data_IF_105459343525
#
_entry.id   IF_105459343525
#
_cell.length_a   1.000
_cell.length_b   1.000
_cell.length_c   1.000
_cell.angle_alpha   90.00
_cell.angle_beta   90.00
_cell.angle_gamma   90.00
#
_symmetry.space_group_name_H-M   'P 1'
#
loop_
_entity.id
_entity.type
_entity.pdbx_description
1 polymer ?
#
# COMPACT_ATOMS: atom_id res chain seq x y z
N UNK A 1 -11.58 51.60 20.08
CA UNK A 1 -12.48 51.31 20.82
C UNK A 1 -13.21 49.82 20.55
N UNK A 2 -12.77 49.62 19.19
CA UNK A 2 -13.16 48.04 19.40
C UNK A 2 -11.86 47.50 17.90
N UNK A 3 -11.62 46.52 18.21
CA UNK A 3 -10.77 46.08 17.02
C UNK A 3 -11.13 44.87 16.96
N UNK A 4 -10.51 44.31 15.56
CA UNK A 4 -10.39 42.79 15.03
C UNK A 4 -9.41 42.23 15.92
N UNK A 5 -9.73 40.92 16.54
CA UNK A 5 -9.19 40.20 17.82
C UNK A 5 -8.70 38.65 16.58
N UNK A 6 -9.18 38.27 16.30
CA UNK A 6 -9.15 36.83 15.31
C UNK A 6 -9.43 36.95 13.79
N UNK A 7 -9.18 36.46 12.87
CA UNK A 7 -9.92 35.88 11.31
C UNK A 7 -9.79 34.04 11.68
N UNK A 8 -10.50 33.75 12.09
CA UNK A 8 -10.75 32.45 12.55
C UNK A 8 -11.13 31.57 11.35
N UNK A 9 -11.70 31.63 10.25
CA UNK A 9 -12.43 31.06 9.18
C UNK A 9 -13.34 32.31 8.22
N UNK A 10 -13.16 32.02 6.78
CA UNK A 10 -13.84 33.11 5.79
C UNK A 10 -15.70 33.65 6.32
N UNK A 11 -15.75 32.91 7.40
CA UNK A 11 -17.04 33.65 7.73
C UNK A 11 -17.17 33.21 9.32
N UNK A 12 -15.88 33.34 10.05
CA UNK A 12 -15.60 33.40 11.40
C UNK A 12 -14.73 34.68 12.18
N UNK A 13 -15.42 35.55 12.49
CA UNK A 13 -14.41 36.82 12.74
C UNK A 13 -15.04 36.93 14.26
N UNK A 14 -13.55 37.58 15.27
CA UNK A 14 -13.99 37.95 16.74
C UNK A 14 -13.29 39.27 16.32
N UNK A 15 -14.36 40.04 17.45
CA UNK A 15 -14.25 41.49 17.60
C UNK A 15 -13.40 41.88 19.03
N UNK A 16 -12.57 42.43 19.62
CA UNK A 16 -12.72 42.63 20.92
C UNK A 16 -12.56 44.47 21.16
N UNK A 17 -12.74 44.84 22.77
CA UNK A 17 -12.42 46.30 22.86
C UNK A 17 -13.38 46.75 24.01
N UNK A 18 -13.88 47.78 23.81
CA UNK A 18 -14.66 48.41 25.16
C UNK A 18 -16.34 47.63 24.91
N UNK A 19 -16.50 46.74 26.14
CA UNK A 19 -17.95 46.30 26.28
C UNK A 19 -19.11 46.93 25.63
N UNK A 20 -19.45 47.97 25.92
CA UNK A 20 -20.50 48.57 25.13
C UNK A 20 -20.38 48.81 23.31
N UNK A 21 -19.06 49.37 23.49
CA UNK A 21 -18.96 49.59 21.86
C UNK A 21 -19.10 48.05 21.11
N UNK A 22 -18.38 47.33 21.59
CA UNK A 22 -18.69 45.45 20.76
C UNK A 22 -20.26 45.16 21.02
N UNK A 23 -20.50 45.69 21.94
CA UNK A 23 -22.25 45.03 21.99
C UNK A 23 -23.18 45.70 21.30
N UNK A 24 -22.85 46.96 20.78
CA UNK A 24 -22.88 47.95 20.02
C UNK A 24 -23.46 47.36 18.44
N UNK A 25 -21.90 46.70 18.12
CA UNK A 25 -21.25 46.37 17.03
C UNK A 25 -22.10 45.11 16.82
N UNK A 26 -21.83 44.00 17.96
CA UNK A 26 -22.74 42.68 17.47
C UNK A 26 -24.20 42.73 17.27
N UNK A 27 -24.68 43.68 18.37
CA UNK A 27 -26.53 43.99 18.11
C UNK A 27 -26.67 44.51 16.24
N UNK A 28 -26.04 45.28 16.41
CA UNK A 28 -26.10 45.55 14.41
C UNK A 28 -25.85 44.90 13.31
N UNK A 29 -25.21 43.64 13.59
CA UNK A 29 -24.62 42.70 12.74
C UNK A 29 -25.68 41.53 12.81
N UNK A 30 -26.34 41.31 14.77
CA UNK A 30 -27.80 40.57 14.87
C UNK A 30 -28.84 40.81 13.88
N UNK A 31 -29.19 42.47 13.63
CA UNK A 31 -30.16 43.22 13.12
C UNK A 31 -29.91 42.82 11.48
N UNK A 32 -28.97 42.38 11.07
CA UNK A 32 -28.45 41.82 9.67
C UNK A 32 -28.91 40.41 9.52
N UNK A 33 -29.46 39.89 9.89
CA UNK A 33 -29.03 38.49 10.40
C UNK A 33 -27.94 37.65 10.57
N UNK A 34 -26.49 38.40 10.84
CA UNK A 34 -25.21 37.34 10.88
C UNK A 34 -25.54 36.85 12.39
N UNK A 35 -25.23 35.52 12.97
CA UNK A 35 -25.05 35.41 14.33
C UNK A 35 -23.89 36.04 14.81
N UNK A 36 -24.40 36.26 16.12
CA UNK A 36 -22.96 36.96 17.08
C UNK A 36 -22.92 36.28 18.57
N UNK A 37 -22.11 36.03 18.94
CA UNK A 37 -22.04 35.15 20.43
C UNK A 37 -20.85 35.68 21.27
N UNK A 38 -21.45 36.72 22.17
CA UNK A 38 -20.71 37.11 23.56
C UNK A 38 -19.67 36.10 23.87
N UNK A 39 -17.92 36.26 23.97
CA UNK A 39 -17.18 35.16 24.22
C UNK A 39 -17.38 35.45 25.72
N UNK A 40 -17.17 34.35 27.03
CA UNK A 40 -16.86 34.61 28.25
C UNK A 40 -15.49 34.37 28.90
N UNK A 41 -14.71 35.50 28.26
CA UNK A 41 -13.34 36.09 28.65
C UNK A 41 -13.22 37.10 29.41
N UNK A 42 -12.02 37.42 30.10
CA UNK A 42 -11.83 38.11 31.85
C UNK A 42 -11.42 39.63 30.44
N UNK A 43 -10.91 39.52 29.36
CA UNK A 43 -10.05 40.55 28.77
C UNK A 43 -10.78 40.92 27.56
N UNK A 44 -10.37 42.25 27.11
CA UNK A 44 -10.37 42.21 25.31
C UNK A 44 -9.36 42.01 24.83
N UNK A 45 -8.57 40.73 24.83
CA UNK A 45 -7.52 40.50 24.04
C UNK A 45 -7.49 41.01 22.40
N UNK A 46 -5.97 40.91 22.02
CA UNK A 46 -6.17 41.54 20.60
C UNK A 46 -6.79 43.20 20.20
N UNK A 47 -6.67 44.03 21.37
CA UNK A 47 -7.51 45.31 21.49
C UNK A 47 -6.16 46.19 21.88
N UNK A 48 -6.64 48.02 21.41
CA UNK A 48 -6.13 48.77 21.84
C UNK A 48 -6.02 48.22 23.61
N UNK A 49 -7.11 47.59 24.21
CA UNK A 49 -7.11 47.66 25.48
C UNK A 49 -5.69 47.13 26.52
N UNK A 50 -5.10 46.46 25.48
CA UNK A 50 -4.05 45.99 25.89
C UNK A 50 -2.47 46.80 26.31
N UNK A 51 -2.79 48.03 25.24
CA UNK A 51 -1.72 48.98 25.22
C UNK A 51 -1.26 48.90 26.80
N UNK A 52 -1.73 49.44 27.87
CA UNK A 52 -1.04 49.50 28.98
C UNK A 52 -0.42 48.87 29.98
N UNK A 53 -0.04 47.47 29.34
CA UNK A 53 0.34 46.30 29.99
C UNK A 53 1.92 46.34 28.99
N UNK A 54 1.87 46.90 27.61
CA UNK A 54 2.91 46.27 26.79
C UNK A 54 4.33 46.49 27.16
N UNK A 55 4.70 47.84 27.71
CA UNK A 55 5.78 48.32 28.44
C UNK A 55 6.38 47.23 28.99
N UNK A 56 5.60 47.01 30.22
CA UNK A 56 6.52 45.95 31.45
C UNK A 56 6.02 45.05 30.60
N UNK A 57 5.18 44.37 29.75
CA UNK A 57 5.84 42.94 29.12
C UNK A 57 6.98 42.79 28.06
N UNK A 58 7.33 43.81 27.16
CA UNK A 58 8.21 43.78 26.75
C UNK A 58 9.25 43.80 27.62
N UNK A 59 9.56 44.46 28.55
CA UNK A 59 10.37 44.60 29.47
C UNK A 59 11.00 43.18 30.03
N UNK A 60 10.06 42.39 30.78
CA UNK A 60 10.25 40.69 30.93
C UNK A 60 10.57 39.90 29.48
N UNK A 61 9.93 39.86 28.44
CA UNK A 61 10.09 39.34 27.29
C UNK A 61 11.68 39.79 26.62
N UNK A 62 12.16 40.37 26.76
CA UNK A 62 13.76 40.94 26.93
C UNK A 62 14.15 40.02 27.46
N UNK A 63 14.06 39.30 28.23
CA UNK A 63 15.05 38.70 29.06
C UNK A 63 14.94 36.89 28.50
N UNK A 64 14.11 36.74 27.56
CA UNK A 64 14.44 35.30 27.37
C UNK A 64 15.17 35.73 25.93
N UNK A 65 16.04 34.35 25.58
CA UNK A 65 16.64 34.17 24.51
C UNK A 65 15.52 33.30 24.36
N UNK A 66 15.93 33.64 22.54
CA UNK A 66 14.71 32.66 21.88
C UNK A 66 15.90 32.03 20.71
N UNK A 67 15.46 30.86 20.79
CA UNK A 67 16.08 30.06 19.37
C UNK A 67 15.14 30.01 18.53
N UNK A 68 15.80 29.94 17.16
CA UNK A 68 15.00 29.85 16.00
C UNK A 68 14.28 28.33 15.82
N UNK A 69 13.26 28.31 15.67
CA UNK A 69 11.99 27.00 15.23
C UNK A 69 13.21 26.03 14.50
N UNK A 70 13.12 24.97 14.99
CA UNK A 70 13.64 23.68 14.08
C UNK A 70 12.13 23.24 13.21
N UNK A 71 11.07 23.17 13.99
CA UNK A 71 10.00 22.96 13.23
C UNK A 71 9.51 23.92 12.72
N UNK A 72 9.32 23.89 11.21
CA UNK A 72 8.36 25.37 10.53
C UNK A 72 7.02 25.69 11.22
N UNK A 73 7.29 26.89 11.47
CA UNK A 73 5.98 27.74 11.96
C UNK A 73 5.60 28.65 11.44
N UNK A 74 4.03 28.72 11.38
CA UNK A 74 3.54 29.79 10.45
C UNK A 74 2.93 30.83 11.37
N UNK A 75 3.76 32.15 11.78
CA UNK A 75 3.13 33.15 12.29
C UNK A 75 1.41 33.47 12.62
N UNK A 76 0.89 33.48 13.66
CA UNK A 76 -0.41 34.04 13.60
C UNK A 76 -0.70 35.65 13.77
N UNK A 77 0.41 36.30 13.35
CA UNK A 77 -0.04 37.38 13.38
C UNK A 77 0.31 37.98 11.63
N UNK A 78 1.37 37.40 11.07
CA UNK A 78 1.62 37.48 9.39
C UNK A 78 0.83 36.23 8.61
N UNK A 79 0.30 35.09 9.43
CA UNK A 79 -0.27 34.28 8.51
C UNK A 79 0.86 33.45 7.19
N UNK A 80 1.59 34.01 7.99
CA UNK A 80 2.78 33.14 7.11
C UNK A 80 3.99 32.60 8.07
N UNK A 81 4.92 32.08 7.05
CA UNK A 81 6.39 31.65 7.76
C UNK A 81 7.06 32.25 8.91
N UNK A 82 6.96 31.73 9.89
CA UNK A 82 8.23 32.42 10.64
C UNK A 82 9.21 33.23 10.21
N UNK A 83 9.39 34.33 10.61
CA UNK A 83 10.76 34.45 9.82
C UNK A 83 11.95 34.79 10.65
N UNK A 84 12.59 35.53 10.65
CA UNK A 84 14.28 35.76 11.86
C UNK A 84 13.82 36.34 12.93
N UNK A 85 12.72 37.22 13.16
CA UNK A 85 12.29 38.12 14.49
C UNK A 85 11.53 37.05 15.03
N UNK A 86 11.11 35.98 14.74
CA UNK A 86 9.49 35.00 15.42
C UNK A 86 10.17 35.12 16.73
N UNK A 87 9.69 35.01 17.87
CA UNK A 87 9.89 35.00 19.70
C UNK A 87 10.48 35.83 19.99
N UNK A 88 11.04 37.14 19.21
CA UNK A 88 11.48 38.72 20.10
C UNK A 88 10.50 38.98 20.51
N UNK A 89 10.84 39.77 21.55
CA UNK A 89 9.84 40.51 22.40
C UNK A 89 8.86 41.32 21.63
N UNK A 90 9.35 41.79 20.37
CA UNK A 90 8.58 42.97 19.71
C UNK A 90 7.74 41.83 18.83
N UNK A 91 8.22 40.74 18.74
CA UNK A 91 7.16 39.74 18.04
C UNK A 91 5.85 39.64 18.65
N UNK A 92 5.67 39.39 20.33
CA UNK A 92 5.41 38.81 21.32
C UNK A 92 4.28 40.12 21.60
N UNK A 93 4.75 41.13 21.52
CA UNK A 93 3.63 42.50 21.83
C UNK A 93 2.88 42.66 20.79
N UNK A 94 3.41 42.43 19.47
CA UNK A 94 2.57 42.66 17.78
C UNK A 94 1.61 41.31 17.99
N UNK A 95 2.03 40.53 18.54
CA UNK A 95 0.92 39.08 18.91
C UNK A 95 -0.04 39.38 19.72
N UNK A 96 0.26 39.88 21.17
CA UNK A 96 -0.97 40.62 22.14
C UNK A 96 -1.83 41.90 21.39
N UNK A 97 -1.39 42.68 20.67
CA UNK A 97 -2.13 43.83 19.75
C UNK A 97 -2.72 43.74 18.50
N UNK A 98 -1.87 42.79 18.17
CA UNK A 98 -3.00 42.33 16.32
C UNK A 98 -3.78 41.18 16.08
N UNK A 99 -4.86 41.53 15.13
CA UNK A 99 -5.16 40.20 14.85
C UNK A 99 -3.99 38.56 14.86
N UNK A 100 -5.15 37.58 15.07
CA UNK A 100 -4.66 36.33 14.58
C UNK A 100 -5.25 35.53 13.79
N UNK A 101 -4.42 35.85 13.23
CA UNK A 101 -4.83 35.32 11.82
C UNK A 101 -5.38 34.07 11.40
N UNK A 102 -5.39 32.97 11.93
CA UNK A 102 -5.66 31.97 12.10
C UNK A 102 -5.74 30.87 10.56
N UNK A 103 -7.30 31.73 9.83
CA UNK A 103 -7.90 31.29 8.41
C UNK A 103 -6.28 30.93 7.52
N UNK A 104 -5.68 32.39 7.63
CA UNK A 104 -4.47 32.07 6.64
C UNK A 104 -3.30 31.54 7.05
N UNK A 105 -3.23 31.34 8.12
CA UNK A 105 -2.19 30.35 8.82
C UNK A 105 -2.82 29.28 8.12
N UNK A 106 -3.85 28.58 7.69
CA UNK A 106 -4.12 27.22 7.68
C UNK A 106 -4.30 26.93 6.04
N UNK A 107 -4.63 28.17 5.12
CA UNK A 107 -4.35 28.54 4.09
C UNK A 107 -2.66 28.26 3.64
N UNK A 108 -2.42 29.17 4.44
CA UNK A 108 -0.14 28.69 4.34
C UNK A 108 -0.10 27.53 4.44
N UNK A 109 -0.78 26.44 5.27
CA UNK A 109 -0.16 25.21 5.63
C UNK A 109 -1.05 24.48 4.17
N UNK A 110 -1.81 24.40 3.81
CA UNK A 110 -2.59 23.81 2.62
C UNK A 110 -1.41 24.14 1.57
N UNK A 111 -1.23 25.23 1.23
CA UNK A 111 -0.14 25.91 0.12
C UNK A 111 1.06 25.12 0.27
N UNK A 112 1.35 24.69 1.31
CA UNK A 112 3.05 24.42 1.02
C UNK A 112 2.61 22.11 1.45
N UNK A 113 1.13 22.04 1.34
CA UNK A 113 0.86 20.41 1.25
C UNK A 113 0.61 19.58 2.24
N UNK A 114 0.31 20.68 3.22
CA UNK A 114 -0.12 19.84 4.87
C UNK A 114 -2.08 19.16 4.31
N UNK A 115 -1.68 17.91 4.62
CA UNK A 115 -2.63 16.92 4.65
C UNK A 115 -3.49 16.17 5.58
N UNK A 116 -2.60 16.78 7.20
CA UNK A 116 -3.26 15.98 8.03
C UNK A 116 -3.05 16.98 9.43
N UNK A 117 -3.80 17.57 9.78
CA UNK A 117 -3.90 18.51 10.93
C UNK A 117 -4.58 17.99 12.28
N UNK A 118 -3.63 18.23 13.39
CA UNK A 118 -3.90 17.79 14.88
C UNK A 118 -3.77 19.22 15.69
N UNK A 119 -5.08 18.57 16.43
CA UNK A 119 -5.10 20.11 16.89
C UNK A 119 -4.94 19.28 18.58
N UNK A 120 -3.90 20.26 18.98
CA UNK A 120 -2.78 19.65 20.33
C UNK A 120 -3.53 21.01 21.54
N UNK A 121 -4.06 20.40 22.59
CA UNK A 121 -4.46 21.05 23.41
C UNK A 121 -6.26 20.44 23.85
N UNK A 122 -6.93 20.79 25.17
CA UNK A 122 -8.15 20.53 25.73
C UNK A 122 -9.39 20.88 24.70
N UNK A 123 -10.23 20.36 24.35
CA UNK A 123 -11.11 20.61 23.43
C UNK A 123 -11.21 19.98 21.82
N UNK A 124 -11.93 20.51 21.35
CA UNK A 124 -12.14 20.59 19.75
C UNK A 124 -12.50 21.70 18.84
N UNK A 125 -12.37 23.14 19.43
CA UNK A 125 -12.61 24.04 18.79
C UNK A 125 -12.22 24.45 17.38
N UNK A 126 -10.79 23.61 16.76
CA UNK A 126 -10.31 24.24 15.56
C UNK A 126 -10.17 23.52 14.25
N UNK A 127 -10.89 22.38 14.76
CA UNK A 127 -11.47 20.95 13.31
C UNK A 127 -12.32 22.00 12.51
N UNK A 128 -13.32 22.57 12.75
CA UNK A 128 -14.29 23.18 11.93
C UNK A 128 -13.77 24.57 11.76
N UNK A 129 -12.88 24.76 12.06
CA UNK A 129 -12.02 26.61 11.82
C UNK A 129 -11.20 26.07 10.49
N UNK A 130 -10.57 24.86 10.57
CA UNK A 130 -9.76 24.27 9.49
C UNK A 130 -10.22 23.73 8.17
N UNK A 131 -11.38 23.28 8.71
CA UNK A 131 -11.94 22.79 7.30
C UNK A 131 -12.79 23.85 6.85
N UNK A 132 -13.23 24.84 7.53
CA UNK A 132 -13.78 25.77 6.61
C UNK A 132 -12.47 26.73 6.12
N UNK A 133 -11.49 26.63 6.62
CA UNK A 133 -10.48 27.39 6.06
C UNK A 133 -9.44 26.78 4.38
N UNK A 134 -9.62 25.17 4.63
CA UNK A 134 -9.11 25.03 3.40
C UNK A 134 -9.65 25.06 2.10
N UNK A 135 -9.29 25.47 1.36
CA UNK A 135 -9.64 25.60 -0.68
C UNK A 135 -9.77 23.95 -1.13
N UNK A 136 -9.16 23.23 -0.79
CA UNK A 136 -8.66 22.03 -1.59
C UNK A 136 -9.94 20.73 -1.45
N UNK A 137 -10.48 20.41 -2.31
CA UNK A 137 -11.58 19.37 -2.00
C UNK A 137 -10.72 18.15 -1.79
N UNK A 138 -9.83 18.26 -1.82
CA UNK A 138 -8.86 16.49 -0.98
C UNK A 138 -9.14 16.37 0.13
N UNK A 139 -9.40 14.96 0.10
CA UNK A 139 -9.65 14.53 1.90
C UNK A 139 -8.44 15.01 2.93
N UNK A 140 -8.53 15.84 3.78
CA UNK A 140 -7.97 16.34 4.83
C UNK A 140 -8.32 15.53 6.08
N UNK A 141 -7.22 14.82 6.53
CA UNK A 141 -7.39 14.39 8.29
C UNK A 141 -7.00 15.50 9.46
N UNK A 142 -8.19 15.64 10.10
CA UNK A 142 -8.14 16.51 11.07
C UNK A 142 -8.68 15.55 12.33
N UNK A 143 -7.51 15.92 13.68
CA UNK A 143 -8.23 14.99 14.50
C UNK A 143 -7.47 16.11 15.73
N UNK A 144 -8.51 15.94 16.83
CA UNK A 144 -8.33 16.44 18.31
C UNK A 144 -7.66 15.59 19.25
N UNK A 145 -6.39 15.87 19.86
CA UNK A 145 -5.78 15.01 20.48
C UNK A 145 -5.79 15.26 21.93
N UNK A 146 -6.52 16.05 22.33
CA UNK A 146 -7.69 15.70 23.90
C UNK A 146 -9.53 16.08 23.89
N UNK A 147 -9.77 15.84 22.93
CA UNK A 147 -11.66 16.18 23.55
C UNK A 147 -12.39 15.78 24.86
N UNK A 148 -12.92 17.11 25.20
CA UNK A 148 -13.06 17.03 26.93
C UNK A 148 -13.66 16.14 27.05
N UNK A 149 -14.94 14.97 26.46
CA UNK A 149 -15.81 13.59 26.38
C UNK A 149 -14.97 12.52 27.09
N UNK A 150 -13.72 12.64 27.19
CA UNK A 150 -12.75 11.47 27.08
C UNK A 150 -11.49 11.45 28.21
N UNK A 151 -11.72 10.11 28.64
CA UNK A 151 -9.99 10.44 29.70
C UNK A 151 -9.08 10.53 28.99
N UNK A 152 -7.57 11.00 29.24
CA UNK A 152 -6.46 11.67 28.26
C UNK A 152 -6.13 10.86 27.49
N UNK A 153 -5.50 9.78 28.20
CA UNK A 153 -4.93 8.15 27.70
C UNK A 153 -5.72 7.60 26.27
N UNK A 154 -6.98 7.68 26.73
CA UNK A 154 -7.90 6.91 25.70
C UNK A 154 -8.10 8.28 24.42
N UNK A 155 -8.22 9.48 24.99
CA UNK A 155 -8.71 10.15 23.23
C UNK A 155 -6.74 10.34 22.79
N UNK A 156 -5.88 10.17 23.58
CA UNK A 156 -4.23 10.34 23.06
C UNK A 156 -4.38 9.20 21.88
N UNK A 157 -4.94 8.06 22.25
CA UNK A 157 -4.41 6.63 21.57
C UNK A 157 -5.19 6.64 20.61
N UNK A 158 -6.61 7.42 20.94
CA UNK A 158 -7.64 7.29 19.86
C UNK A 158 -7.31 8.60 18.59
N UNK A 159 -6.40 9.43 19.02
CA UNK A 159 -6.07 10.39 18.17
C UNK A 159 -5.08 9.33 16.99
N UNK A 160 -4.08 9.17 17.82
CA UNK A 160 -3.19 8.27 16.56
C UNK A 160 -3.77 6.88 16.02
N UNK A 161 -4.42 6.02 16.43
CA UNK A 161 -5.50 5.30 16.02
C UNK A 161 -5.99 5.74 14.89
N UNK A 162 -6.71 7.13 14.89
CA UNK A 162 -7.26 7.77 13.85
C UNK A 162 -6.42 8.24 12.50
N UNK A 163 -5.27 8.45 12.88
CA UNK A 163 -4.17 9.12 12.17
C UNK A 163 -3.68 7.73 11.39
N UNK A 164 -3.54 6.33 12.62
CA UNK A 164 -3.26 5.27 11.53
C UNK A 164 -3.71 4.63 10.55
N UNK A 165 -5.08 4.57 11.11
CA UNK A 165 -5.93 4.42 10.15
C UNK A 165 -6.66 4.98 8.71
N UNK A 166 -5.96 5.89 9.13
CA UNK A 166 -5.77 7.22 7.69
C UNK A 166 -4.81 6.93 7.06
N UNK A 167 -3.64 6.45 7.06
CA UNK A 167 -2.32 6.05 6.48
C UNK A 167 -1.12 6.85 6.57
N UNK A 168 -1.35 7.62 7.91
CA UNK A 168 -0.55 7.90 8.39
C UNK A 168 0.21 7.12 9.41
N UNK A 169 1.96 7.03 9.04
CA UNK A 169 2.58 6.15 9.83
C UNK A 169 2.53 7.06 11.47
N UNK A 170 2.19 5.92 12.01
CA UNK A 170 2.40 6.23 13.80
C UNK A 170 3.50 4.96 14.18
N UNK A 171 4.22 5.23 14.86
CA UNK A 171 5.33 4.41 15.68
C UNK A 171 4.94 3.81 16.93
N UNK A 172 4.05 3.25 16.54
CA UNK A 172 3.27 1.78 17.72
C UNK A 172 4.43 1.79 18.99
N UNK A 173 5.55 1.30 18.68
CA UNK A 173 6.91 0.75 18.99
C UNK A 173 6.88 2.26 20.65
N UNK A 174 7.42 3.55 20.29
CA UNK A 174 7.16 4.24 21.03
C UNK A 174 6.22 4.11 22.70
N UNK A 175 4.79 3.59 22.10
CA UNK A 175 3.85 3.69 22.60
C UNK A 175 4.44 3.13 24.49
N UNK A 176 5.06 1.96 23.74
CA UNK A 176 5.88 0.80 25.04
C UNK A 176 6.96 1.33 25.34
N UNK A 177 7.26 1.99 25.52
CA UNK A 177 8.71 2.28 26.20
C UNK A 177 9.01 2.33 27.25
N UNK A 178 9.98 2.01 28.03
CA UNK A 178 9.96 1.74 29.37
C UNK A 178 8.83 0.38 29.89
N UNK A 179 8.22 0.18 29.52
CA UNK A 179 7.82 -1.04 29.64
C UNK A 179 7.98 -2.60 29.42
N UNK A 180 7.88 -3.74 30.23
CA UNK A 180 7.69 -4.84 29.82
C UNK A 180 6.78 -5.73 29.27
N UNK A 181 7.16 -5.76 27.96
CA UNK A 181 6.56 -6.39 27.02
C UNK A 181 6.51 -7.93 26.18
N UNK A 182 5.36 -8.15 26.04
CA UNK A 182 5.97 -9.75 25.51
C UNK A 182 4.93 -9.99 24.10
N UNK A 183 5.79 -9.96 23.23
CA UNK A 183 4.65 -10.75 21.86
C UNK A 183 4.28 -12.21 22.01
N UNK A 184 2.96 -11.56 21.78
CA UNK A 184 1.55 -13.21 21.83
C UNK A 184 1.70 -13.30 19.93
N UNK A 185 1.06 -14.65 20.34
CA UNK A 185 0.58 -15.05 18.97
C UNK A 185 -0.59 -14.12 18.72
N UNK A 186 -1.42 -13.88 17.27
CA UNK A 186 -2.01 -13.16 17.24
C UNK A 186 -2.51 -14.35 15.97
N UNK A 187 -3.69 -14.61 15.53
CA UNK A 187 -4.41 -15.26 14.68
C UNK A 187 -3.74 -14.60 12.76
N UNK A 188 -3.02 -15.33 11.94
CA UNK A 188 -2.71 -15.10 10.90
C UNK A 188 -3.59 -14.34 9.96
N UNK A 189 -2.87 -13.81 8.85
CA UNK A 189 -3.91 -13.19 7.43
C UNK A 189 -5.06 -13.75 7.53
N UNK A 190 -6.14 -12.99 7.36
CA UNK A 190 -7.04 -13.43 6.91
C UNK A 190 -7.75 -13.40 5.35
N UNK A 191 -6.89 -14.27 4.51
CA UNK A 191 -7.07 -14.65 3.21
C UNK A 191 -8.39 -14.72 3.09
N UNK A 192 -8.90 -13.83 2.13
CA UNK A 192 -10.08 -13.37 1.23
C UNK A 192 -10.04 -14.58 -0.46
N UNK A 193 -10.03 -15.86 0.40
CA UNK A 193 -9.66 -16.90 -0.38
C UNK A 193 -11.07 -17.20 -1.69
N UNK A 194 -10.50 -16.84 -3.13
CA UNK A 194 -10.98 -17.55 -4.15
C UNK A 194 -10.81 -18.28 -4.86
N UNK A 195 -11.46 -19.68 -5.60
CA UNK A 195 -10.96 -20.67 -6.56
C UNK A 195 -10.72 -20.30 -7.08
N UNK A 196 -8.95 -20.27 -7.40
CA UNK A 196 -8.86 -20.03 -8.97
C UNK A 196 -8.80 -21.51 -9.23
N UNK A 197 -9.09 -22.12 -10.38
CA UNK A 197 -9.30 -22.98 -11.38
C UNK A 197 -8.94 -23.24 -12.56
N UNK A 198 -7.72 -23.93 -13.03
CA UNK A 198 -7.24 -23.75 -14.71
C UNK A 198 -8.27 -24.34 -15.04
N UNK A 199 -9.74 -23.76 -16.08
CA UNK A 199 -10.09 -24.81 -16.57
C UNK A 199 -9.57 -25.53 -18.04
N UNK A 200 -8.98 -26.55 -17.71
CA UNK A 200 -8.25 -27.59 -19.21
C UNK A 200 -9.21 -27.35 -20.25
N UNK A 201 -10.62 -26.72 -20.19
CA UNK A 201 -11.21 -26.30 -21.60
C UNK A 201 -10.78 -25.52 -22.41
N UNK A 202 -10.05 -24.36 -22.02
CA UNK A 202 -9.56 -23.53 -22.85
C UNK A 202 -8.11 -23.74 -23.45
N UNK A 203 -7.24 -24.58 -23.10
CA UNK A 203 -5.45 -24.67 -23.50
C UNK A 203 -6.27 -25.32 -25.09
N UNK A 204 -7.15 -25.47 -25.63
CA UNK A 204 -7.70 -26.69 -26.78
C UNK A 204 -7.99 -26.13 -27.75
N UNK A 205 -8.15 -24.93 -28.01
CA UNK A 205 -8.75 -23.82 -29.10
C UNK A 205 -7.42 -23.27 -29.66
N UNK A 206 -6.41 -24.23 -30.64
CA UNK A 206 -5.06 -23.67 -30.92
C UNK A 206 -5.98 -22.33 -32.21
N UNK A 207 -5.47 -21.14 -32.09
CA UNK A 207 -5.82 -20.07 -33.36
C UNK A 207 -5.91 -21.30 -34.87
N UNK A 208 -7.08 -21.07 -35.43
CA UNK A 208 -6.82 -21.30 -36.73
C UNK A 208 -6.56 -20.03 -37.43
N UNK A 209 -5.02 -19.49 -37.54
CA UNK A 209 -4.61 -18.92 -38.43
C UNK A 209 -3.87 -19.96 -39.35
N UNK A 210 -4.74 -19.92 -40.71
CA UNK A 210 -4.16 -19.98 -42.15
C UNK A 210 -5.67 -20.74 -42.98
N UNK A 211 -6.47 -19.60 -43.11
CA UNK A 211 -6.74 -19.66 -44.78
C UNK A 211 -8.09 -18.40 -44.79
N UNK A 212 -7.38 -17.30 -45.77
CA UNK A 212 -7.85 -15.94 -46.00
C UNK A 212 -8.85 -15.84 -46.87
N UNK A 213 -9.69 -17.19 -46.91
CA UNK A 213 -11.13 -16.70 -47.87
C UNK A 213 -12.18 -17.08 -46.66
N UNK A 214 -11.93 -18.14 -45.91
CA UNK A 214 -12.76 -18.38 -44.68
C UNK A 214 -13.72 -17.39 -43.75
N UNK A 215 -12.13 -16.90 -43.41
CA UNK A 215 -11.89 -15.09 -42.37
C UNK A 215 -13.47 -14.09 -42.56
N UNK A 216 -13.20 -14.09 -44.35
CA UNK A 216 -14.28 -12.93 -44.47
C UNK A 216 -16.01 -13.13 -44.99
N UNK A 217 -15.97 -14.59 -44.61
CA UNK A 217 -17.31 -15.03 -44.85
C UNK A 217 -18.20 -14.92 -42.93
N UNK A 218 -17.43 -15.82 -42.24
CA UNK A 218 -17.14 -15.58 -41.14
C UNK A 218 -17.41 -13.69 -39.99
N UNK A 219 -16.41 -13.36 -40.61
CA UNK A 219 -16.78 -12.09 -40.07
C UNK A 219 -17.62 -10.99 -40.25
N UNK A 220 -18.55 -11.13 -42.23
CA UNK A 220 -19.47 -10.84 -42.14
C UNK A 220 -20.98 -11.41 -41.65
N UNK A 221 -20.67 -12.88 -41.10
CA UNK A 221 -21.87 -13.11 -40.49
C UNK A 221 -22.07 -12.75 -38.99
N UNK A 222 -20.39 -12.53 -38.21
CA UNK A 222 -21.27 -11.98 -37.13
C UNK A 222 -21.02 -10.99 -36.52
N UNK A 223 -20.45 -9.89 -37.46
CA UNK A 223 -21.43 -8.67 -38.01
C UNK A 223 -22.96 -8.33 -38.08
N UNK A 224 -23.19 -9.04 -39.44
CA UNK A 224 -24.78 -9.14 -38.65
C UNK A 224 -25.35 -9.74 -37.39
N UNK A 225 -24.62 -10.68 -36.94
CA UNK A 225 -25.22 -10.83 -35.07
C UNK A 225 -24.96 -9.88 -34.49
N UNK A 226 -23.90 -8.93 -34.30
CA UNK A 226 -23.69 -8.20 -33.82
C UNK A 226 -24.13 -6.41 -33.46
N UNK A 227 -24.91 -6.68 -34.92
CA UNK A 227 -26.04 -5.57 -35.38
C UNK A 227 -27.43 -6.03 -35.85
N UNK A 228 -27.71 -7.44 -35.10
CA UNK A 228 -29.03 -7.62 -35.08
C UNK A 228 -29.80 -7.54 -36.26
N UNK A 229 -29.24 -7.70 -37.38
CA UNK A 229 -29.80 -7.64 -38.53
C UNK A 229 -30.59 -9.50 -38.92
N UNK A 230 -32.04 -9.14 -38.50
CA UNK A 230 -32.37 -10.55 -38.22
C UNK A 230 -32.83 -10.57 -39.73
N UNK A 231 -33.16 -10.05 -41.09
CA UNK A 231 -33.60 -9.77 -42.29
C UNK A 231 -32.37 -10.59 -42.93
N UNK A 232 -31.00 -10.01 -42.42
CA UNK A 232 -30.13 -10.34 -43.40
C UNK A 232 -29.33 -11.56 -43.03
N UNK A 233 -29.40 -11.76 -41.52
CA UNK A 233 -29.12 -13.02 -41.45
C UNK A 233 -30.26 -14.18 -41.81
N UNK A 234 -31.52 -13.92 -41.44
CA UNK A 234 -32.51 -15.45 -41.88
C UNK A 234 -32.40 -15.48 -43.16
N UNK A 235 -31.97 -14.45 -43.99
CA UNK A 235 -31.58 -14.94 -45.51
C UNK A 235 -30.44 -15.82 -45.57
N UNK A 236 -29.06 -15.61 -44.89
CA UNK A 236 -27.96 -16.14 -45.28
C UNK A 236 -27.63 -17.32 -44.38
N UNK A 237 -28.85 -17.86 -43.52
CA UNK A 237 -28.99 -19.27 -42.70
C UNK A 237 -30.05 -19.87 -42.87
N UNK A 238 -30.87 -19.39 -44.00
CA UNK A 238 -32.32 -20.04 -45.08
C UNK A 238 -32.99 -20.14 -43.60
N UNK A 239 -33.38 -19.68 -42.67
CA UNK A 239 -34.87 -19.86 -42.01
C UNK A 239 -35.17 -18.54 -41.56
N UNK A 240 -36.33 -18.47 -41.03
CA UNK A 240 -37.70 -17.77 -40.97
C UNK A 240 -36.82 -16.18 -40.15
N UNK A 241 -37.51 -15.02 -40.33
CA UNK A 241 -37.84 -14.07 -39.64
C UNK A 241 -37.63 -14.29 -38.31
N UNK A 242 -39.00 -14.95 -38.28
CA UNK A 242 -39.46 -14.93 -37.07
C UNK A 242 -38.98 -16.37 -36.37
N UNK A 243 -38.00 -17.18 -36.81
CA UNK A 243 -37.81 -17.81 -35.54
C UNK A 243 -35.87 -17.10 -35.67
N UNK A 244 -35.64 -16.01 -36.29
CA UNK A 244 -34.44 -15.67 -36.24
C UNK A 244 -34.69 -14.17 -34.89
N UNK A 245 -35.94 -13.85 -35.07
CA UNK A 245 -36.21 -12.92 -33.69
C UNK A 245 -35.85 -13.09 -32.52
N UNK A 246 -35.97 -14.55 -32.39
CA UNK A 246 -36.30 -15.30 -30.87
C UNK A 246 -34.52 -15.81 -30.57
N UNK A 247 -33.87 -15.70 -31.71
CA UNK A 247 -32.69 -16.39 -30.92
C UNK A 247 -31.53 -15.08 -31.24
N UNK A 248 -31.77 -14.40 -32.11
CA UNK A 248 -30.42 -13.07 -32.61
C UNK A 248 -30.15 -12.65 -31.65
N UNK A 249 -31.11 -12.11 -30.33
CA UNK A 249 -30.52 -11.48 -28.90
C UNK A 249 -29.51 -12.38 -28.42
N UNK A 250 -30.18 -13.58 -28.43
CA UNK A 250 -29.25 -14.28 -27.39
C UNK A 250 -27.76 -14.03 -28.34
N UNK A 251 -27.86 -15.07 -29.30
CA UNK A 251 -26.32 -14.85 -29.86
C UNK A 251 -25.55 -13.57 -30.13
N UNK A 252 -26.36 -12.28 -30.02
CA UNK A 252 -25.67 -10.98 -30.28
C UNK A 252 -25.19 -11.19 -28.98
N UNK A 253 -26.02 -11.62 -27.77
CA UNK A 253 -25.20 -10.99 -26.26
C UNK A 253 -24.52 -12.19 -26.02
N UNK A 254 -24.13 -13.20 -26.46
CA UNK A 254 -23.27 -14.08 -26.32
C UNK A 254 -21.93 -13.84 -26.98
N UNK A 255 -22.17 -12.97 -27.99
CA UNK A 255 -20.87 -12.67 -28.90
C UNK A 255 -20.38 -12.06 -27.88
N UNK A 256 -21.41 -10.65 -27.85
CA UNK A 256 -20.80 -9.28 -27.02
C UNK A 256 -19.71 -10.15 -25.49
N UNK A 257 -20.91 -11.06 -24.81
CA UNK A 257 -19.64 -11.24 -24.19
C UNK A 257 -18.67 -12.37 -24.16
N UNK A 258 -18.33 -12.83 -24.99
CA UNK A 258 -17.05 -13.67 -25.72
C UNK A 258 -16.06 -12.68 -26.02
N UNK A 259 -16.49 -11.94 -27.04
CA UNK A 259 -15.08 -10.14 -27.43
C UNK A 259 -15.00 -9.74 -25.45
N UNK A 260 -15.72 -9.39 -25.08
CA UNK A 260 -15.70 -8.50 -23.65
C UNK A 260 -14.51 -9.46 -23.19
N UNK A 261 -14.73 -10.78 -22.75
CA UNK A 261 -13.88 -11.60 -22.33
C UNK A 261 -12.81 -11.76 -23.17
N UNK A 262 -12.36 -11.76 -24.13
CA UNK A 262 -11.06 -12.11 -25.13
C UNK A 262 -10.23 -10.69 -24.76
N UNK A 263 -11.16 -9.87 -24.87
CA UNK A 263 -10.54 -8.32 -24.52
C UNK A 263 -10.06 -8.43 -23.11
N UNK A 264 -11.04 -8.78 -22.33
CA UNK A 264 -10.45 -9.00 -20.97
C UNK A 264 -9.05 -9.76 -21.02
N UNK A 265 -9.07 -11.21 -21.57
CA UNK A 265 -8.26 -11.88 -21.59
C UNK A 265 -7.01 -11.29 -22.72
N UNK A 266 -7.03 -11.05 -23.29
CA UNK A 266 -5.63 -9.57 -23.56
C UNK A 266 -5.00 -8.67 -23.06
N UNK A 267 -5.44 -8.79 -22.11
CA UNK A 267 -5.20 -7.10 -20.83
C UNK A 267 -4.38 -8.14 -20.03
N UNK A 268 -4.61 -9.32 -19.65
CA UNK A 268 -4.08 -10.36 -18.77
C UNK A 268 -2.60 -10.72 -18.68
N UNK A 269 -2.11 -10.82 -17.97
CA UNK A 269 -0.43 -11.75 -18.17
C UNK A 269 -0.87 -12.83 -18.55
N UNK A 270 0.08 -13.62 -19.90
CA UNK A 270 0.04 -14.81 -20.13
C UNK A 270 1.39 -15.59 -19.65
N UNK A 271 1.09 -16.54 -19.25
CA UNK A 271 2.70 -17.23 -19.31
C UNK A 271 2.75 -18.23 -20.50
N UNK A 272 3.66 -18.27 -20.80
CA UNK A 272 3.79 -18.66 -22.07
C UNK A 272 5.49 -19.59 -22.35
N UNK A 273 5.41 -20.90 -22.30
CA UNK A 273 7.08 -21.81 -22.44
C UNK A 273 7.39 -21.10 -23.64
N UNK A 274 8.87 -20.58 -23.51
CA UNK A 274 9.62 -20.39 -24.42
C UNK A 274 10.66 -21.62 -24.91
N UNK A 275 11.11 -22.33 -25.31
CA UNK A 275 12.18 -23.15 -25.98
C UNK A 275 13.36 -22.76 -25.59
N UNK A 276 14.05 -23.30 -25.05
CA UNK A 276 15.58 -22.75 -24.57
C UNK A 276 16.11 -23.31 -25.85
N UNK A 277 16.96 -22.60 -26.82
CA UNK A 277 18.12 -23.02 -27.14
C UNK A 277 19.03 -24.18 -26.79
N UNK A 278 19.28 -25.18 -27.31
CA UNK A 278 20.48 -25.94 -26.29
C UNK A 278 21.70 -25.78 -26.59
N UNK A 279 22.21 -24.43 -27.30
CA UNK A 279 23.37 -23.98 -27.30
C UNK A 279 24.24 -23.69 -25.78
N UNK A 280 25.25 -24.48 -25.44
CA UNK A 280 25.97 -24.15 -24.37
C UNK A 280 26.45 -23.02 -24.11
N UNK A 281 26.38 -22.25 -23.09
CA UNK A 281 26.82 -20.92 -23.11
C UNK A 281 28.30 -20.65 -22.20
N UNK A 282 28.94 -20.04 -22.34
CA UNK A 282 31.17 -20.62 -21.48
C UNK A 282 30.39 -19.84 -20.03
N UNK A 283 29.49 -19.71 -19.59
CA UNK A 283 29.10 -18.90 -18.25
C UNK A 283 30.11 -19.29 -17.40
N UNK A 284 30.89 -19.35 -16.54
CA UNK A 284 31.88 -19.61 -15.20
C UNK A 284 30.66 -19.19 -13.91
N UNK A 285 30.15 -20.00 -12.95
CA UNK A 285 29.59 -20.13 -12.26
C UNK A 285 30.80 -19.80 -11.10
N UNK A 286 30.70 -18.87 -10.18
CA UNK A 286 31.60 -18.50 -9.28
C UNK A 286 31.14 -19.23 -7.59
N UNK A 287 32.13 -19.08 -6.66
CA UNK A 287 31.12 -19.36 -5.06
C UNK A 287 30.89 -20.57 -4.76
N UNK A 288 30.53 -20.45 -3.73
CA UNK A 288 29.28 -21.69 -3.36
C UNK A 288 27.76 -22.13 -3.68
N UNK A 289 27.42 -23.00 -4.15
CA UNK A 289 26.51 -23.29 -4.41
C UNK A 289 25.90 -24.47 -3.25
N UNK A 290 24.62 -24.12 -2.81
CA UNK A 290 24.35 -25.51 -1.84
C UNK A 290 23.10 -25.70 -2.56
N UNK A 291 22.81 -27.66 -2.41
CA UNK A 291 22.03 -27.80 -3.03
C UNK A 291 21.09 -28.62 -1.41
N UNK A 292 20.09 -28.22 -1.49
CA UNK A 292 19.21 -28.48 -0.50
C UNK A 292 18.16 -29.53 -0.74
N UNK A 293 19.01 -31.13 -0.43
CA UNK A 293 18.05 -32.07 -0.93
C UNK A 293 17.28 -33.17 0.11
N UNK A 294 16.19 -33.33 0.26
CA UNK A 294 15.46 -34.64 0.77
C UNK A 294 16.30 -35.88 1.16
N UNK A 295 16.18 -36.41 2.07
CA UNK A 295 17.84 -37.36 2.46
C UNK A 295 17.03 -38.71 1.63
N UNK A 296 15.68 -39.23 0.77
CA UNK A 296 15.21 -39.96 -0.10
C UNK A 296 16.10 -39.37 -1.37
N UNK A 297 16.34 -38.67 -2.01
CA UNK A 297 16.80 -38.30 -3.08
C UNK A 297 18.62 -37.90 -3.24
N UNK A 298 19.28 -37.92 -2.02
CA UNK A 298 20.21 -37.34 -2.10
C UNK A 298 21.11 -38.28 -2.76
N UNK A 299 20.75 -39.75 -3.03
CA UNK A 299 21.83 -40.32 -3.81
C UNK A 299 21.16 -40.82 -5.26
N UNK A 300 20.13 -40.00 -5.73
CA UNK A 300 19.50 -39.88 -6.85
C UNK A 300 20.34 -39.27 -8.06
N UNK A 301 20.12 -39.97 -9.70
CA UNK A 301 20.73 -39.74 -10.47
C UNK A 301 20.33 -38.07 -11.18
N UNK A 302 19.10 -37.54 -10.70
CA UNK A 302 18.72 -35.90 -10.93
C UNK A 302 19.80 -34.99 -9.98
N UNK A 303 20.04 -35.65 -8.99
CA UNK A 303 20.67 -34.58 -7.62
C UNK A 303 22.23 -35.04 -8.45
N UNK A 304 23.11 -35.79 -8.38
CA UNK A 304 23.70 -36.37 -8.87
C UNK A 304 24.73 -35.52 -10.41
N UNK A 305 23.52 -35.82 -11.27
CA UNK A 305 24.02 -34.48 -12.25
C UNK A 305 23.58 -33.18 -12.43
N UNK A 306 22.92 -33.05 -11.28
CA UNK A 306 22.84 -31.45 -11.09
C UNK A 306 24.57 -30.76 -10.10
N UNK A 307 24.69 -31.10 -9.38
CA UNK A 307 26.15 -31.34 -8.76
C UNK A 307 26.99 -31.31 -10.14
N UNK A 308 27.39 -32.61 -10.24
CA UNK A 308 28.48 -32.44 -11.97
C UNK A 308 28.04 -31.57 -12.51
N UNK A 309 27.04 -31.12 -12.97
CA UNK A 309 26.70 -30.17 -13.67
C UNK A 309 27.14 -28.91 -13.20
N UNK A 310 27.07 -28.44 -11.77
CA UNK A 310 27.34 -27.08 -11.22
C UNK A 310 28.77 -27.03 -11.37
N UNK A 311 29.87 -28.14 -10.63
CA UNK A 311 30.92 -28.37 -11.09
C UNK A 311 31.91 -28.59 -12.18
N UNK A 312 31.44 -28.91 -13.17
CA UNK A 312 31.72 -28.79 -14.54
C UNK A 312 31.91 -27.21 -15.17
N UNK A 313 30.81 -26.38 -14.46
CA UNK A 313 31.02 -25.02 -14.67
C UNK A 313 31.61 -23.79 -13.70
N UNK A 314 32.42 -24.51 -12.49
CA UNK A 314 33.27 -24.34 -11.83
C UNK A 314 32.96 -23.72 -10.67
N UNK A 315 31.29 -24.07 -10.05
CA UNK A 315 30.81 -24.12 -8.94
C UNK A 315 31.83 -24.99 -7.54
N UNK A 316 31.65 -24.97 -6.37
CA UNK A 316 31.73 -25.47 -5.52
C UNK A 316 30.50 -25.79 -4.91
N UNK A 317 29.89 -27.24 -5.05
CA UNK A 317 28.82 -27.86 -4.56
C UNK A 317 28.51 -28.37 -3.29
N UNK A 318 27.90 -27.78 -2.41
CA UNK A 318 27.52 -28.13 -0.87
C UNK A 318 26.41 -29.06 -1.20
N UNK A 319 25.97 -30.36 -0.89
CA UNK A 319 24.93 -30.67 -0.32
C UNK A 319 24.42 -30.56 1.00
N UNK A 320 23.62 -29.97 1.18
CA UNK A 320 22.53 -30.35 2.55
C UNK A 320 21.74 -31.37 2.35
N UNK A 321 21.55 -32.37 3.26
CA UNK A 321 20.15 -33.70 3.09
C UNK A 321 19.57 -33.28 4.28
N UNK A 322 18.38 -33.16 3.73
CA UNK A 322 17.36 -33.08 4.76
C UNK A 322 16.07 -34.25 5.38
N UNK A 323 16.42 -34.63 6.64
CA UNK A 323 15.56 -35.56 7.22
C UNK A 323 14.05 -34.59 7.63
N UNK A 324 13.19 -35.14 7.18
CA UNK A 324 11.49 -35.18 7.73
C UNK A 324 11.49 -34.75 8.59
N UNK A 325 11.39 -35.61 9.70
CA UNK A 325 10.94 -34.65 11.07
C UNK A 325 11.68 -33.55 11.57
N UNK A 326 12.75 -33.38 11.03
CA UNK A 326 14.15 -32.28 12.07
C UNK A 326 13.79 -31.08 10.67
N UNK A 327 13.21 -31.14 9.72
CA UNK A 327 12.96 -29.92 8.99
C UNK A 327 11.81 -28.38 9.75
N UNK A 328 12.91 -27.44 10.08
CA UNK A 328 12.20 -26.35 10.36
C UNK A 328 13.12 -25.57 9.94
N UNK A 329 12.50 -23.87 10.13
CA UNK A 329 13.20 -22.96 9.84
C UNK A 329 14.64 -22.42 10.54
N UNK A 330 14.33 -22.57 11.71
CA UNK A 330 15.68 -22.31 12.86
C UNK A 330 16.88 -23.38 13.12
N UNK A 331 16.15 -24.57 12.69
CA UNK A 331 17.72 -25.83 12.12
C UNK A 331 18.04 -24.77 10.90
N UNK A 332 17.25 -25.30 9.90
CA UNK A 332 17.83 -24.63 8.65
C UNK A 332 18.80 -22.85 8.73
N UNK A 333 18.56 -22.29 9.55
CA UNK A 333 18.76 -21.45 9.76
C UNK A 333 20.16 -21.65 10.33
N UNK A 334 20.18 -22.26 11.53
CA UNK A 334 21.55 -22.83 12.16
C UNK A 334 22.50 -23.42 10.97
N UNK A 335 22.18 -24.42 9.87
CA UNK A 335 22.85 -24.88 9.11
C UNK A 335 23.71 -24.02 7.86
N UNK A 336 22.59 -22.76 7.50
CA UNK A 336 22.60 -22.21 6.88
C UNK A 336 23.99 -20.98 7.72
N UNK A 337 24.23 -20.43 8.63
CA UNK A 337 25.07 -20.03 9.50
C UNK A 337 26.68 -20.33 9.51
N UNK A 338 26.53 -22.03 10.14
CA UNK A 338 27.88 -22.70 9.95
C UNK A 338 28.54 -22.73 8.70
N UNK A 339 28.21 -22.82 7.31
CA UNK A 339 28.37 -22.50 6.02
C UNK A 339 29.33 -21.48 5.48
N UNK A 340 28.96 -20.04 6.20
CA UNK A 340 29.87 -19.13 6.45
C UNK A 340 29.33 -18.31 4.59
N UNK A 341 30.44 -17.04 4.69
CA UNK A 341 29.83 -15.86 3.99
C UNK A 341 30.04 -15.91 2.57
N UNK A 342 30.13 -17.01 2.11
CA UNK A 342 30.72 -17.26 0.30
C UNK A 342 29.77 -18.12 -0.12
N UNK A 343 28.65 -18.64 -0.23
CA UNK A 343 27.39 -18.92 -0.67
C UNK A 343 27.10 -18.05 -1.55
N UNK A 344 27.10 -18.38 -2.91
CA UNK A 344 26.86 -17.65 -4.35
C UNK A 344 25.50 -18.12 -4.88
N UNK A 345 25.09 -18.95 -4.69
CA UNK A 345 23.18 -19.16 -5.29
C UNK A 345 22.85 -20.87 -4.16
N UNK A 346 21.25 -20.74 -3.96
CA UNK A 346 20.60 -22.10 -3.53
C UNK A 346 20.46 -23.25 -4.49
N UNK A 347 20.14 -23.88 -4.70
CA UNK A 347 19.21 -25.00 -5.21
C UNK A 347 17.90 -25.72 -4.57
N UNK A 348 17.23 -25.96 -4.24
CA UNK A 348 15.96 -26.45 -3.81
C UNK A 348 15.22 -27.38 -4.62
N UNK A 349 15.85 -28.63 -3.69
CA UNK A 349 14.82 -29.86 -4.25
C UNK A 349 13.65 -30.31 -3.33
N UNK A 350 13.35 -29.48 -2.78
CA UNK A 350 12.49 -29.76 -1.55
C UNK A 350 10.84 -29.66 -2.75
N UNK A 351 10.81 -29.44 -3.51
CA UNK A 351 9.35 -29.11 -4.57
C UNK A 351 9.56 -30.55 -5.49
N UNK A 352 10.60 -31.49 -5.26
CA UNK A 352 10.65 -32.32 -6.34
C UNK A 352 10.18 -33.59 -5.21
N UNK A 353 8.81 -34.32 -5.76
CA UNK A 353 7.76 -34.99 -4.89
C UNK A 353 7.57 -34.77 -3.64
N UNK A 354 6.39 -34.57 -4.03
CA UNK A 354 5.13 -34.20 -2.60
C UNK A 354 4.66 -36.10 -2.98
N UNK A 355 4.73 -36.61 -1.49
CA UNK A 355 3.18 -37.52 -1.41
C UNK A 355 1.58 -37.05 -1.34
N UNK A 356 1.11 -37.32 -1.53
CA UNK A 356 -0.41 -36.95 -1.44
C UNK A 356 -1.01 -36.21 0.06
N UNK A 357 -0.30 -36.36 0.61
CA UNK A 357 -0.68 -36.93 2.03
C UNK A 357 0.05 -36.34 3.17
N UNK A 358 1.49 -35.54 2.60
CA UNK A 358 2.61 -35.21 3.68
C UNK A 358 2.65 -33.64 3.32
N UNK A 359 3.40 -32.91 4.10
CA UNK A 359 3.39 -31.36 3.82
C UNK A 359 4.39 -30.95 3.16
N UNK A 360 3.77 -30.24 1.81
CA UNK A 360 4.02 -29.80 0.71
C UNK A 360 5.12 -29.17 0.57
N UNK A 361 5.78 -29.46 -0.75
CA UNK A 361 6.52 -28.58 -0.61
C UNK A 361 6.83 -27.26 -0.70
N UNK A 362 5.69 -26.86 -0.91
CA UNK A 362 5.46 -25.49 -0.43
C UNK A 362 5.68 -24.77 0.47
N UNK A 363 5.34 -25.28 1.76
CA UNK A 363 5.76 -25.33 2.90
C UNK A 363 6.93 -25.72 3.39
N UNK A 364 7.70 -26.53 2.87
CA UNK A 364 9.26 -26.67 2.89
C UNK A 364 10.22 -25.90 2.41
N UNK A 365 10.00 -25.11 1.25
CA UNK A 365 10.08 -24.03 0.12
C UNK A 365 9.89 -22.54 1.13
N UNK A 366 8.73 -22.44 1.49
CA UNK A 366 8.31 -21.32 2.60
C UNK A 366 9.64 -21.06 4.22
N UNK A 367 9.92 -22.26 4.39
CA UNK A 367 10.39 -22.56 5.81
C UNK A 367 12.34 -22.27 5.18
N UNK A 368 12.73 -23.05 3.91
CA UNK A 368 14.26 -22.03 3.72
C UNK A 368 14.17 -20.53 3.07
N UNK A 369 13.10 -20.27 2.39
CA UNK A 369 13.24 -18.89 2.27
C UNK A 369 13.18 -18.04 3.47
N UNK A 370 12.28 -18.32 5.03
CA UNK A 370 12.40 -17.55 5.85
C UNK A 370 13.75 -18.00 6.82
N UNK A 371 14.07 -19.26 6.59
CA UNK A 371 15.53 -19.24 7.03
C UNK A 371 16.63 -18.20 6.64
N UNK A 372 16.58 -18.26 4.87
CA UNK A 372 17.84 -17.40 4.22
C UNK A 372 17.72 -16.06 4.57
N UNK A 373 15.96 -16.03 4.64
CA UNK A 373 15.77 -14.69 5.32
C UNK A 373 16.64 -14.13 6.91
N UNK A 374 16.01 -15.02 7.81
CA UNK A 374 16.45 -14.71 9.33
C UNK A 374 18.62 -14.72 9.38
N UNK A 375 19.60 -15.43 8.04
CA UNK A 375 20.64 -15.30 8.28
C UNK A 375 21.31 -13.98 7.32
N UNK A 376 20.12 -13.62 6.57
CA UNK A 376 20.40 -12.73 5.69
C UNK A 376 20.99 -12.90 4.58
N UNK A 377 20.74 -14.18 3.97
CA UNK A 377 21.48 -14.65 3.10
C UNK A 377 20.59 -14.20 1.41
N UNK A 378 21.22 -13.04 1.23
CA UNK A 378 20.62 -12.61 -0.19
C UNK A 378 21.49 -13.13 -1.40
N UNK A 379 21.35 -14.34 -1.89
CA UNK A 379 21.82 -15.01 -3.03
C UNK A 379 20.22 -15.62 -3.59
N UNK A 380 20.61 -16.02 -4.97
CA UNK A 380 19.51 -16.48 -5.90
C UNK A 380 18.98 -18.37 -5.07
N UNK A 381 17.63 -18.13 -4.86
CA UNK A 381 17.15 -19.25 -4.85
C UNK A 381 16.74 -19.98 -6.21
N UNK A 382 16.84 -21.01 -6.02
CA UNK A 382 16.07 -22.22 -7.49
C UNK A 382 15.37 -22.99 -6.73
N UNK A 383 14.08 -23.39 -7.15
CA UNK A 383 13.31 -24.03 -6.92
C UNK A 383 12.97 -25.55 -8.08
N UNK A 384 13.07 -26.30 -7.55
CA UNK A 384 12.97 -27.67 -8.97
C UNK A 384 11.51 -27.90 -8.10
N UNK A 385 11.16 -28.40 -9.42
CA UNK A 385 9.29 -28.96 -9.39
C UNK A 385 9.41 -30.04 -10.86
N UNK A 386 8.72 -31.29 -10.03
CA UNK A 386 8.75 -32.68 -11.10
C UNK A 386 7.21 -32.86 -11.25
N UNK A 387 6.61 -33.10 -12.51
CA UNK A 387 5.35 -33.06 -13.13
C UNK A 387 4.56 -32.12 -12.42
N UNK A 388 4.85 -31.33 -11.82
CA UNK A 388 4.17 -30.14 -11.57
C UNK A 388 2.90 -29.44 -12.43
N UNK A 389 3.31 -28.91 -13.77
CA UNK A 389 2.84 -28.07 -14.70
C UNK A 389 3.08 -29.18 -15.64
N UNK A 390 1.64 -29.23 -16.56
CA UNK A 390 1.85 -29.48 -18.05
C UNK A 390 2.65 -28.69 -19.19
N UNK A 391 3.66 -28.87 -19.31
CA UNK A 391 3.79 -27.59 -20.77
C UNK A 391 3.57 -28.25 -22.25
N UNK A 392 2.64 -29.15 -22.24
CA UNK A 392 2.50 -29.71 -23.41
C UNK A 392 1.04 -30.38 -23.03
N UNK A 393 0.41 -30.90 -24.53
CA UNK A 393 -1.18 -31.94 -24.56
C UNK A 393 -1.00 -32.91 -24.07
N UNK A 394 0.57 -33.44 -24.20
CA UNK A 394 1.50 -34.99 -24.16
C UNK A 394 1.69 -34.89 -22.96
N UNK A 395 2.01 -33.92 -21.86
CA UNK A 395 2.78 -34.19 -21.02
C UNK A 395 1.74 -33.96 -19.40
N UNK A 396 1.50 -34.77 -18.81
CA UNK A 396 0.92 -35.51 -17.75
C UNK A 396 1.59 -34.93 -16.38
N UNK A 397 0.51 -34.14 -15.47
CA UNK A 397 0.70 -33.77 -14.67
C UNK A 397 0.75 -35.07 -13.51
N UNK A 398 1.72 -35.06 -12.99
CA UNK A 398 1.91 -36.42 -11.82
C UNK A 398 2.08 -35.66 -10.36
N UNK A 399 2.68 -34.48 -10.50
CA UNK A 399 2.34 -34.00 -9.03
C UNK A 399 1.73 -32.89 -8.79
N UNK A 400 0.55 -32.80 -8.94
CA UNK A 400 0.11 -30.97 -8.61
C UNK A 400 0.19 -30.48 -7.37
N UNK A 401 0.65 -30.91 -6.48
CA UNK A 401 0.87 -30.83 -4.95
C UNK A 401 1.88 -29.80 -5.39
N UNK A 402 3.21 -30.45 -6.28
CA UNK A 402 4.33 -29.06 -6.45
C UNK A 402 4.21 -28.20 -7.29
N UNK A 403 3.26 -27.98 -8.12
CA UNK A 403 2.64 -26.45 -8.37
C UNK A 403 2.12 -25.45 -7.57
N UNK A 404 2.53 -25.99 -6.41
CA UNK A 404 2.47 -24.71 -5.00
C UNK A 404 3.64 -24.20 -4.84
N UNK A 405 4.62 -24.74 -5.35
CA UNK A 405 5.93 -24.09 -5.04
C UNK A 405 5.63 -23.40 -6.19
N UNK A 406 5.51 -23.29 -7.36
CA UNK A 406 5.57 -22.08 -8.69
C UNK A 406 4.05 -20.89 -7.53
N UNK A 407 2.86 -21.69 -7.42
CA UNK A 407 2.38 -20.46 -6.75
C UNK A 407 3.08 -19.34 -5.79
N UNK A 408 3.85 -19.86 -4.76
CA UNK A 408 4.86 -19.62 -3.27
C UNK A 408 6.39 -18.75 -4.38
N UNK A 409 6.59 -19.08 -4.96
CA UNK A 409 7.63 -18.93 -5.76
C UNK A 409 7.25 -17.19 -6.65
N UNK A 410 6.29 -16.78 -6.94
CA UNK A 410 5.68 -15.82 -7.69
C UNK A 410 5.33 -14.91 -6.70
N UNK A 411 5.20 -14.97 -5.53
CA UNK A 411 4.81 -14.29 -4.16
C UNK A 411 6.47 -13.89 -3.88
N UNK A 412 7.19 -14.86 -3.51
CA UNK A 412 8.73 -14.34 -3.40
C UNK A 412 9.30 -13.48 -3.93
N UNK A 413 8.75 -13.84 -5.14
CA UNK A 413 10.21 -13.08 -6.24
C UNK A 413 9.39 -11.39 -6.59
N UNK A 414 8.05 -11.38 -5.98
CA UNK A 414 7.75 -10.16 -5.69
C UNK A 414 8.54 -9.26 -4.44
N UNK A 415 7.89 -10.02 -3.35
CA UNK A 415 8.66 -9.45 -2.12
C UNK A 415 10.02 -9.56 -1.95
N UNK A 416 10.83 -10.28 -2.75
CA UNK A 416 12.24 -10.91 -2.38
C UNK A 416 12.71 -10.49 -4.04
N UNK A 417 12.81 -9.68 -4.77
CA UNK A 417 13.37 -9.41 -6.43
C UNK A 417 14.87 -10.17 -6.54
N UNK A 418 15.57 -9.53 -5.29
CA UNK A 418 16.86 -9.67 -5.80
C UNK A 418 17.39 -11.22 -5.56
N UNK A 419 16.61 -12.24 -4.43
CA UNK A 419 17.00 -12.96 -3.86
C UNK A 419 16.31 -14.65 -4.56
N UNK A 420 15.66 -14.81 -5.84
CA UNK A 420 14.55 -15.21 -6.03
C UNK A 420 15.42 -15.80 -7.60
N UNK A 421 15.79 -16.63 -7.86
CA UNK A 421 16.27 -17.56 -9.40
C UNK A 421 15.73 -18.15 -10.17
N UNK A 422 14.69 -18.54 -10.14
CA UNK A 422 13.66 -19.61 -10.44
C UNK A 422 12.40 -20.35 -9.55
#
# INVERSE_FOLDING_TARGET
GVDIAALNAPGSVVISGDQAAVRLIANRLADRGYRAHELAVSHAFHSSLMEPMLEEFTRLASEIVVEQPQIPLISNVTGQLANADYGSAGYWVDHIRRPVRFADSVASLEAMGASCFIEVGPASGLGAAIEQSLKSAEPTVSVSALPTDKPESVAVLRAAARLSTSGIPVDWQSVFDGRSTQTVNLPTYAFQRQRFRLDANRIGQGDPASQPQVQNVESRFWEAVEREDVDGLADSIGVTASAMQTVLPALSSWRRAERTQSELDSWRYQVTWLSSPTTPSSTTLSGIWLLIVPSELAKTDPVIGCAAALEAHGALVTIITIFEPDFNRSLMGASLKDIGSHISGVISFLGIHGSEFSDSGAVKTLNLVQAMGDVHLDVPLWCLTQGAVSISADDLIRCSSAALVWGLGRVVALEHPGSWGG
#
